data_IF_628841301384
#
_entry.id   IF_628841301384
#
_cell.length_a   1.000
_cell.length_b   1.000
_cell.length_c   1.000
_cell.angle_alpha   90.00
_cell.angle_beta   90.00
_cell.angle_gamma   90.00
#
_symmetry.space_group_name_H-M   'P 1'
#
loop_
_entity.id
_entity.type
_entity.pdbx_description
1 polymer ?
#
# COMPACT_ATOMS: atom_id res chain seq x y z
N UNK A 1 17.43 -11.53 -25.61
CA UNK A 1 17.45 -10.64 -25.54
C UNK A 1 17.01 -9.48 -23.97
N UNK A 2 15.51 -10.04 -24.08
CA UNK A 2 14.46 -9.00 -23.06
C UNK A 2 14.50 -9.65 -21.93
N UNK A 3 15.02 -10.92 -21.49
CA UNK A 3 15.04 -11.74 -20.01
C UNK A 3 16.75 -11.26 -19.80
N UNK A 4 17.35 -10.92 -20.50
CA UNK A 4 18.90 -10.35 -20.07
C UNK A 4 18.77 -8.81 -19.02
N UNK A 5 18.03 -8.17 -19.96
CA UNK A 5 17.63 -7.03 -19.64
C UNK A 5 17.49 -6.72 -17.98
N UNK A 6 16.10 -7.91 -17.82
CA UNK A 6 15.90 -7.64 -16.74
C UNK A 6 16.42 -8.15 -15.55
N UNK A 7 17.08 -9.60 -15.74
CA UNK A 7 18.04 -9.91 -14.70
C UNK A 7 19.61 -8.56 -14.58
N UNK A 8 20.19 -7.83 -16.11
CA UNK A 8 20.63 -7.39 -15.53
C UNK A 8 20.40 -5.67 -14.37
N UNK A 9 18.84 -5.51 -14.66
CA UNK A 9 18.85 -4.41 -13.80
C UNK A 9 18.48 -5.19 -12.47
N UNK A 10 17.92 -6.63 -12.23
CA UNK A 10 17.91 -6.68 -10.86
C UNK A 10 19.28 -7.37 -9.99
N UNK A 11 20.35 -7.47 -10.88
CA UNK A 11 21.82 -7.67 -10.09
C UNK A 11 22.57 -6.21 -10.41
N UNK A 12 21.93 -5.20 -10.57
CA UNK A 12 22.61 -3.77 -10.56
C UNK A 12 22.46 -3.23 -9.08
N UNK A 13 21.62 -4.20 -8.51
CA UNK A 13 20.90 -3.21 -7.16
C UNK A 13 21.93 -3.84 -6.04
N UNK A 14 22.54 -4.29 -6.52
CA UNK A 14 23.77 -5.24 -5.40
C UNK A 14 24.69 -3.97 -4.63
N UNK A 15 24.60 -3.53 -3.30
CA UNK A 15 25.22 -2.44 -2.50
C UNK A 15 25.40 -1.35 -3.04
N UNK A 16 24.13 -0.40 -3.13
CA UNK A 16 24.96 0.93 -2.60
C UNK A 16 25.14 1.04 -1.39
N UNK A 17 26.22 1.38 -0.42
CA UNK A 17 26.53 2.08 0.69
C UNK A 17 25.03 2.84 1.21
N UNK A 18 24.72 2.34 2.07
CA UNK A 18 23.61 3.37 2.66
C UNK A 18 24.14 4.54 3.37
N UNK A 19 24.80 5.85 2.45
CA UNK A 19 25.06 7.11 2.95
C UNK A 19 23.46 7.81 2.98
N UNK A 20 23.61 8.32 4.74
CA UNK A 20 22.41 9.32 4.60
C UNK A 20 22.55 10.50 3.49
N UNK A 21 21.34 11.03 3.20
CA UNK A 21 20.81 12.35 2.43
C UNK A 21 22.07 13.01 2.10
N UNK A 22 21.93 13.47 0.85
CA UNK A 22 23.18 14.68 0.83
C UNK A 22 22.83 15.84 1.66
N UNK A 23 21.47 16.35 2.01
CA UNK A 23 21.14 17.52 3.19
C UNK A 23 21.89 16.81 4.22
N UNK A 24 22.01 15.77 4.81
CA UNK A 24 22.33 15.64 6.40
C UNK A 24 23.71 15.33 6.30
N UNK A 25 24.24 15.24 4.74
CA UNK A 25 26.26 15.29 5.17
C UNK A 25 26.71 16.78 4.81
N UNK A 26 25.76 17.42 4.46
CA UNK A 26 26.46 19.17 4.41
C UNK A 26 26.83 19.81 5.99
N UNK A 27 28.08 20.12 5.72
CA UNK A 27 28.57 20.63 6.79
C UNK A 27 27.59 21.83 7.14
N UNK A 28 27.13 22.35 6.25
CA UNK A 28 26.28 23.84 6.71
C UNK A 28 25.22 23.46 7.23
N UNK A 29 24.39 22.38 6.93
CA UNK A 29 22.96 21.71 7.55
C UNK A 29 23.73 21.72 8.83
N UNK A 30 24.53 20.50 9.33
CA UNK A 30 25.11 20.33 10.72
C UNK A 30 25.41 20.99 11.41
N UNK A 31 26.02 22.46 11.04
CA UNK A 31 26.29 23.73 11.90
C UNK A 31 25.29 24.66 12.41
N UNK A 32 23.97 24.50 11.37
CA UNK A 32 22.91 25.17 11.38
C UNK A 32 22.33 24.61 12.68
N UNK A 33 22.11 23.08 12.62
CA UNK A 33 21.17 22.71 13.50
C UNK A 33 22.22 22.48 14.90
N UNK A 34 22.85 22.67 14.94
CA UNK A 34 23.72 22.61 16.12
C UNK A 34 23.90 23.97 17.05
N UNK A 35 24.25 24.95 15.96
CA UNK A 35 24.07 26.51 16.51
C UNK A 35 22.13 26.86 17.00
N UNK A 36 21.48 26.42 16.24
CA UNK A 36 19.88 26.36 16.52
C UNK A 36 19.59 25.47 17.95
N UNK A 37 20.18 24.42 18.04
CA UNK A 37 20.17 24.04 19.14
C UNK A 37 20.62 24.43 20.25
N UNK A 38 21.66 24.79 20.31
CA UNK A 38 22.50 25.93 21.43
C UNK A 38 21.74 27.22 21.69
N UNK A 39 21.09 27.80 21.20
CA UNK A 39 20.25 29.28 20.84
C UNK A 39 18.77 28.81 21.38
N UNK A 40 18.22 27.63 20.86
CA UNK A 40 16.61 27.37 21.37
C UNK A 40 16.64 26.61 22.07
N UNK A 41 17.25 25.50 22.01
CA UNK A 41 16.71 24.44 22.71
C UNK A 41 17.15 24.51 24.58
N UNK A 42 16.66 25.06 25.29
CA UNK A 42 17.15 25.41 26.41
C UNK A 42 16.25 24.78 27.66
N UNK A 43 16.43 23.90 28.64
CA UNK A 43 15.23 23.79 29.35
C UNK A 43 14.12 24.54 29.76
N UNK A 44 13.17 24.42 29.62
CA UNK A 44 11.32 25.04 29.79
C UNK A 44 11.55 25.49 28.05
N UNK A 45 11.71 25.66 27.40
CA UNK A 45 11.78 25.98 25.88
C UNK A 45 10.51 25.19 25.89
N UNK A 46 8.96 25.85 25.01
CA UNK A 46 8.25 25.09 24.98
C UNK A 46 7.86 25.34 23.45
N UNK A 47 7.30 24.18 22.58
CA UNK A 47 7.38 24.33 21.39
C UNK A 47 5.83 24.65 21.53
N UNK A 48 5.05 24.96 20.18
CA UNK A 48 3.53 25.83 19.77
C UNK A 48 2.71 23.99 20.25
N UNK A 49 1.31 24.55 20.39
CA UNK A 49 0.46 23.20 21.10
C UNK A 49 0.70 22.17 19.93
N UNK A 50 0.47 22.38 18.62
CA UNK A 50 0.49 21.42 17.53
C UNK A 50 1.55 20.30 17.88
N UNK A 51 2.72 21.12 17.42
CA UNK A 51 4.31 20.54 17.54
C UNK A 51 4.16 19.73 19.19
N UNK A 52 3.66 19.84 20.11
CA UNK A 52 3.79 19.18 20.98
C UNK A 52 2.74 17.84 20.81
N UNK A 53 1.54 18.11 20.49
CA UNK A 53 0.45 17.09 20.33
C UNK A 53 1.01 15.74 19.29
N UNK A 54 1.90 16.60 17.93
CA UNK A 54 2.54 15.63 16.94
C UNK A 54 3.73 15.02 17.77
N UNK A 55 4.32 15.20 18.77
CA UNK A 55 5.54 15.17 19.25
C UNK A 55 7.08 15.53 18.60
N UNK A 56 6.96 16.77 18.26
CA UNK A 56 7.83 17.68 17.73
C UNK A 56 9.03 17.55 19.26
N UNK A 57 10.36 17.13 18.70
CA UNK A 57 10.95 17.64 20.25
C UNK A 57 12.02 19.69 19.28
N UNK A 58 12.50 19.67 20.25
CA UNK A 58 12.93 21.01 19.76
C UNK A 58 14.14 20.94 18.93
N UNK A 59 15.04 19.63 18.97
CA UNK A 59 15.64 19.55 18.41
C UNK A 59 15.54 19.23 16.46
N UNK A 60 14.19 18.15 16.54
CA UNK A 60 13.40 18.63 15.16
C UNK A 60 12.96 19.80 14.63
N UNK A 61 12.38 20.61 15.12
CA UNK A 61 12.22 22.07 15.04
C UNK A 61 13.42 22.66 14.75
N UNK A 62 14.35 22.44 14.92
CA UNK A 62 15.81 22.92 14.87
C UNK A 62 16.23 22.32 12.85
N UNK A 63 16.03 20.78 13.01
CA UNK A 63 16.20 20.57 11.96
C UNK A 63 15.07 20.96 10.57
N UNK A 64 13.93 21.00 10.85
CA UNK A 64 13.22 21.88 9.90
C UNK A 64 13.54 23.13 9.47
N UNK A 65 13.99 24.13 10.54
CA UNK A 65 14.20 25.14 10.61
C UNK A 65 15.64 25.11 9.38
N UNK A 66 16.62 24.64 9.69
CA UNK A 66 17.86 24.47 9.15
C UNK A 66 17.51 24.25 7.67
N UNK A 67 16.87 23.03 7.61
CA UNK A 67 16.43 22.19 5.85
C UNK A 67 15.49 23.50 5.40
N UNK A 68 14.68 24.13 5.68
CA UNK A 68 13.61 25.05 5.16
C UNK A 68 14.74 26.37 4.56
N UNK A 69 15.41 26.90 5.62
CA UNK A 69 16.12 27.38 5.12
C UNK A 69 17.35 27.89 4.33
N UNK A 70 18.14 26.60 4.26
CA UNK A 70 18.75 26.03 3.31
C UNK A 70 18.40 25.98 1.84
N UNK A 71 16.78 25.05 1.90
CA UNK A 71 16.03 25.10 0.42
C UNK A 71 15.90 26.32 -0.15
N UNK A 72 15.25 27.27 0.90
CA UNK A 72 15.19 28.67 0.14
C UNK A 72 16.12 29.51 -0.37
N UNK A 73 17.37 28.95 0.18
CA UNK A 73 19.17 29.71 -0.41
C UNK A 73 19.06 28.95 -1.68
N UNK A 74 19.15 27.72 -1.67
CA UNK A 74 19.53 26.73 -3.29
C UNK A 74 18.39 27.54 -3.89
N UNK A 75 17.08 27.36 -3.69
CA UNK A 75 15.92 28.11 -4.90
C UNK A 75 16.72 29.26 -5.11
N UNK A 76 16.33 30.16 -4.84
CA UNK A 76 17.32 31.35 -4.42
C UNK A 76 18.60 31.38 -5.29
N UNK A 77 19.59 30.98 -5.55
CA UNK A 77 20.64 30.69 -6.31
C UNK A 77 20.41 29.71 -7.15
N UNK A 78 19.48 29.09 -7.70
CA UNK A 78 19.20 28.08 -8.94
C UNK A 78 19.72 27.02 -8.42
N UNK A 79 20.57 26.55 -6.92
CA UNK A 79 20.81 25.47 -6.75
C UNK A 79 19.91 23.88 -6.32
N UNK A 80 20.03 23.24 -6.99
CA UNK A 80 19.44 21.81 -6.47
C UNK A 80 18.65 21.67 -5.35
N UNK A 81 17.72 21.29 -4.75
CA UNK A 81 17.06 21.26 -3.60
C UNK A 81 17.74 19.41 -3.12
N UNK A 82 17.97 19.50 -1.78
CA UNK A 82 18.43 18.35 -1.16
C UNK A 82 17.60 17.53 -0.44
N UNK A 83 17.81 16.51 -0.28
CA UNK A 83 16.62 15.48 0.37
C UNK A 83 17.44 15.75 2.19
N UNK A 84 16.65 15.60 3.10
CA UNK A 84 17.45 15.00 4.21
C UNK A 84 16.74 14.39 5.12
N UNK A 85 17.14 13.48 5.85
CA UNK A 85 16.55 12.39 6.58
C UNK A 85 16.04 11.57 5.58
N UNK A 86 16.08 11.16 4.26
CA UNK A 86 15.76 10.60 3.46
C UNK A 86 14.21 10.79 2.61
N UNK A 87 14.25 12.27 2.85
CA UNK A 87 12.91 12.47 2.56
C UNK A 87 13.66 14.12 2.30
N UNK A 88 11.90 14.57 1.17
CA UNK A 88 12.47 16.32 0.77
C UNK A 88 11.53 17.27 1.61
N UNK A 89 12.07 18.68 1.62
CA UNK A 89 11.75 19.32 2.67
C UNK A 89 9.84 20.23 2.20
N UNK A 90 9.29 18.66 3.18
CA UNK A 90 7.70 19.47 2.90
C UNK A 90 7.42 20.92 4.25
N UNK A 91 6.32 21.64 3.96
CA UNK A 91 6.09 22.66 4.57
C UNK A 91 5.23 21.73 5.49
N UNK A 92 5.25 21.84 7.18
CA UNK A 92 4.32 21.14 7.96
C UNK A 92 3.13 22.21 7.87
N UNK A 93 2.04 21.35 8.26
CA UNK A 93 0.98 21.80 8.78
C UNK A 93 -0.10 21.19 9.94
N UNK A 94 -0.24 22.05 10.94
CA UNK A 94 -0.60 21.60 12.05
C UNK A 94 0.02 20.12 13.13
N UNK A 95 1.91 20.51 12.70
CA UNK A 95 2.20 19.07 12.94
C UNK A 95 2.64 17.73 12.12
N UNK A 96 1.66 18.17 11.09
CA UNK A 96 2.01 17.09 10.29
C UNK A 96 3.20 17.53 9.60
N UNK A 97 3.95 16.31 9.53
CA UNK A 97 5.24 16.22 8.13
C UNK A 97 4.96 16.10 6.56
N UNK A 98 3.99 15.47 6.24
CA UNK A 98 3.55 15.91 5.05
C UNK A 98 2.24 15.85 4.82
N UNK A 99 1.56 16.67 4.79
CA UNK A 99 0.18 17.14 4.89
C UNK A 99 -0.74 16.40 3.76
N UNK A 100 -0.55 16.92 2.49
CA UNK A 100 -0.82 15.78 1.63
C UNK A 100 -1.19 14.27 1.35
N UNK A 101 -0.21 13.79 1.54
CA UNK A 101 -0.38 12.25 1.97
C UNK A 101 -1.18 12.25 3.38
N UNK A 102 -1.37 12.39 4.38
CA UNK A 102 -2.27 12.98 5.25
C UNK A 102 -3.29 12.57 4.70
N UNK A 103 -3.76 13.92 4.02
CA UNK A 103 -5.02 13.88 3.54
C UNK A 103 -4.99 13.08 2.29
N UNK A 104 -4.73 12.51 1.65
CA UNK A 104 -5.18 11.56 0.51
C UNK A 104 -4.88 9.93 1.39
N UNK A 105 -4.14 9.84 2.37
CA UNK A 105 -4.59 8.67 2.77
C UNK A 105 -5.66 8.08 3.90
N UNK A 106 -6.07 9.58 4.39
CA UNK A 106 -7.66 9.30 4.75
C UNK A 106 -8.63 9.98 3.91
N UNK A 107 -8.40 10.05 2.48
CA UNK A 107 -9.58 9.85 1.75
C UNK A 107 -9.48 8.78 1.25
N UNK A 108 -8.43 7.76 1.21
CA UNK A 108 -8.42 6.12 0.65
C UNK A 108 -9.28 5.53 1.91
N UNK A 109 -8.96 5.69 3.18
CA UNK A 109 -9.84 5.30 4.73
C UNK A 109 -10.75 5.31 4.08
N UNK A 110 -11.42 6.97 4.06
CA UNK A 110 -13.29 6.97 3.92
C UNK A 110 -13.69 5.80 2.80
N UNK A 111 -12.87 6.06 1.91
CA UNK A 111 -13.46 4.65 0.43
C UNK A 111 -13.36 3.64 1.08
N UNK A 112 -12.82 3.03 1.44
CA UNK A 112 -12.41 1.34 2.15
C UNK A 112 -13.03 1.68 2.99
N UNK A 113 -13.70 2.24 4.13
CA UNK A 113 -15.18 2.67 4.89
C UNK A 113 -16.40 2.59 4.35
N UNK A 114 -16.38 3.26 2.95
CA UNK A 114 -17.31 2.93 1.88
C UNK A 114 -17.91 1.66 1.33
N UNK A 115 -16.48 1.31 1.16
CA UNK A 115 -16.30 -0.18 0.65
C UNK A 115 -17.15 -1.81 1.35
N UNK A 116 -16.64 -1.36 2.15
CA UNK A 116 -16.43 -2.27 3.91
C UNK A 116 -18.72 -2.33 4.30
N UNK A 117 -18.82 -0.85 3.83
CA UNK A 117 -20.45 -0.83 3.88
C UNK A 117 -21.42 -1.08 2.82
N UNK A 118 -20.97 -1.08 1.82
CA UNK A 118 -21.35 -1.46 0.79
C UNK A 118 -21.31 -3.14 0.04
N UNK A 119 -20.40 -3.57 0.61
CA UNK A 119 -20.43 -4.62 1.08
C UNK A 119 -21.45 -5.56 1.47
N UNK A 120 -21.30 -5.18 2.86
CA UNK A 120 -22.12 -5.68 4.03
C UNK A 120 -23.79 -5.30 3.34
N UNK A 121 -23.70 -4.67 2.57
CA UNK A 121 -25.41 -4.11 2.55
C UNK A 121 -25.82 -4.98 0.94
N UNK A 122 -24.99 -5.21 0.17
CA UNK A 122 -25.42 -5.25 -1.23
C UNK A 122 -24.52 -6.80 -2.27
N UNK A 123 -23.92 -7.23 -0.34
CA UNK A 123 -23.59 -9.37 -0.86
C UNK A 123 -24.21 -9.85 -0.32
N UNK A 124 -24.56 -10.95 -0.11
CA UNK A 124 -25.72 -11.45 0.42
C UNK A 124 -25.09 -12.39 1.39
N UNK A 125 -25.03 -12.83 2.53
CA UNK A 125 -24.67 -13.18 3.48
C UNK A 125 -23.76 -14.31 3.45
N UNK A 126 -24.76 -15.45 2.94
CA UNK A 126 -24.37 -16.52 2.15
C UNK A 126 -23.18 -16.66 0.66
N UNK A 127 -23.39 -15.63 0.30
CA UNK A 127 -22.14 -15.18 -0.66
C UNK A 127 -20.51 -15.99 0.09
N UNK A 128 -19.82 -16.42 -0.76
CA UNK A 128 -18.45 -17.15 0.31
C UNK A 128 -17.65 -15.86 0.04
N UNK A 129 -17.95 -15.19 -0.65
CA UNK A 129 -16.40 -14.18 -0.12
C UNK A 129 -17.18 -12.88 -0.16
N UNK A 130 -18.16 -12.73 0.64
CA UNK A 130 -18.34 -11.63 1.53
C UNK A 130 -17.55 -10.98 2.49
N UNK A 131 -17.22 -12.02 3.43
CA UNK A 131 -16.23 -11.94 4.43
C UNK A 131 -14.77 -11.77 4.10
N UNK A 132 -14.32 -12.64 2.76
CA UNK A 132 -12.65 -12.22 2.19
C UNK A 132 -12.69 -10.52 1.97
N UNK A 133 -13.77 -9.82 1.48
CA UNK A 133 -13.77 -8.87 0.96
C UNK A 133 -14.24 -7.92 2.12
N UNK A 134 -14.85 -8.09 3.20
CA UNK A 134 -14.81 -7.43 4.20
C UNK A 134 -13.12 -7.54 5.07
N UNK A 135 -12.70 -8.39 5.05
CA UNK A 135 -11.91 -8.85 6.02
C UNK A 135 -10.65 -8.02 5.35
N UNK A 136 -10.70 -7.93 3.84
CA UNK A 136 -9.50 -7.07 3.18
C UNK A 136 -10.11 -5.51 3.61
N UNK A 137 -11.06 -5.10 3.26
CA UNK A 137 -11.41 -3.58 3.85
C UNK A 137 -10.71 -3.58 4.99
N UNK A 138 -10.98 -3.98 6.12
CA UNK A 138 -10.61 -3.81 7.20
C UNK A 138 -9.50 -3.79 7.03
N UNK A 139 -7.84 -4.49 6.77
CA UNK A 139 -6.81 -4.50 6.98
C UNK A 139 -6.51 -3.28 5.96
N UNK A 140 -7.40 -3.22 4.79
CA UNK A 140 -6.84 -1.63 4.29
C UNK A 140 -7.43 -0.13 5.27
N UNK A 141 -8.20 -0.44 6.03
CA UNK A 141 -8.66 0.85 6.65
C UNK A 141 -7.72 0.87 8.09
N UNK A 142 -7.13 0.05 8.30
CA UNK A 142 -5.91 -0.14 9.48
C UNK A 142 -4.54 0.44 8.40
N UNK A 143 -4.45 -0.15 7.40
CA UNK A 143 -3.09 0.44 6.08
C UNK A 143 -3.50 1.94 6.14
N UNK A 144 -4.30 2.44 6.12
CA UNK A 144 -4.34 3.93 5.53
C UNK A 144 -4.64 4.67 6.91
N UNK A 145 -5.30 3.83 7.65
CA UNK A 145 -4.81 4.65 9.63
C UNK A 145 -3.28 4.61 9.85
N UNK A 146 -2.64 3.87 9.71
CA UNK A 146 -0.90 3.75 9.96
C UNK A 146 -0.58 4.55 8.71
N UNK A 147 -0.76 4.89 7.77
CA UNK A 147 -0.18 5.45 6.54
C UNK A 147 -0.63 7.49 7.47
N UNK A 148 -1.80 7.56 7.26
CA UNK A 148 -1.69 8.98 7.99
C UNK A 148 -1.05 9.33 8.86
N UNK A 149 -0.86 8.43 10.16
CA UNK A 149 -0.13 8.40 11.33
C UNK A 149 1.43 8.43 11.00
N UNK A 150 1.59 7.88 9.96
CA UNK A 150 3.23 7.98 9.83
C UNK A 150 3.57 9.49 8.97
N UNK A 151 2.78 9.61 7.89
CA UNK A 151 2.91 11.03 7.25
C UNK A 151 2.46 12.59 8.29
N UNK A 152 1.85 12.03 9.44
CA UNK A 152 1.51 12.70 10.04
C UNK A 152 3.03 13.29 11.19
N UNK A 153 3.68 12.21 11.83
CA UNK A 153 5.02 11.95 12.36
C UNK A 153 5.35 10.40 12.38
N UNK A 154 7.12 11.15 11.20
CA UNK A 154 7.41 9.79 11.12
C UNK A 154 8.44 9.27 12.21
N UNK A 155 8.39 8.23 13.11
CA UNK A 155 8.88 7.57 14.19
C UNK A 155 9.20 6.37 14.13
N UNK A 156 9.84 5.53 14.57
CA UNK A 156 10.48 3.94 14.59
C UNK A 156 9.32 3.28 14.69
N UNK A 157 8.43 3.85 15.41
CA UNK A 157 7.25 3.06 15.87
C UNK A 157 6.09 2.94 14.57
N UNK A 158 5.97 4.15 13.88
CA UNK A 158 4.49 4.88 13.14
C UNK A 158 5.11 4.02 11.39
N UNK A 159 6.52 4.16 11.62
CA UNK A 159 7.31 3.91 10.15
C UNK A 159 7.13 2.35 9.99
N UNK A 160 7.22 1.29 11.36
CA UNK A 160 6.62 -0.07 11.09
C UNK A 160 5.74 -0.59 10.70
N UNK A 161 5.15 0.40 11.74
CA UNK A 161 3.80 -0.07 11.35
C UNK A 161 2.52 0.54 9.66
N UNK A 162 2.86 1.43 9.67
CA UNK A 162 2.69 1.84 8.62
C UNK A 162 3.21 0.66 7.25
N UNK A 163 4.54 0.14 7.20
CA UNK A 163 4.67 -0.66 6.39
C UNK A 163 4.27 -2.16 6.56
N UNK A 164 4.14 -2.71 7.89
CA UNK A 164 3.44 -4.08 7.96
C UNK A 164 2.10 -3.73 7.94
N UNK A 165 1.45 -2.78 8.34
CA UNK A 165 -0.26 -2.95 7.75
C UNK A 165 -0.18 -2.84 5.88
N UNK A 166 0.50 -2.37 5.13
CA UNK A 166 0.13 -2.01 3.58
C UNK A 166 1.13 -3.51 3.63
N UNK A 167 1.94 -4.27 3.88
CA UNK A 167 1.97 -5.77 3.81
C UNK A 167 0.94 -6.28 4.06
N UNK A 168 0.51 -6.37 4.96
CA UNK A 168 -0.44 -6.97 5.45
C UNK A 168 -2.06 -7.10 4.24
N UNK A 169 -2.18 -5.61 4.03
CA UNK A 169 -3.04 -5.43 3.19
C UNK A 169 -3.46 -6.01 1.31
N UNK A 170 -1.55 -5.89 0.91
CA UNK A 170 -1.54 -6.34 -0.03
C UNK A 170 -1.35 -8.12 -0.12
N UNK A 171 -0.68 -8.73 0.45
CA UNK A 171 -0.84 -10.40 0.79
C UNK A 171 -2.02 -10.43 1.21
N UNK A 172 -2.77 -10.16 1.72
CA UNK A 172 -4.60 -10.47 2.15
C UNK A 172 -5.29 -10.57 0.81
N UNK A 173 -4.83 -9.09 0.20
CA UNK A 173 -5.22 -8.61 -1.69
C UNK A 173 -4.94 -10.24 -2.30
N UNK A 174 -3.78 -10.31 -2.44
CA UNK A 174 -3.68 -11.77 -2.94
C UNK A 174 -3.98 -13.07 -2.67
N UNK A 175 -4.07 -12.91 -1.17
CA UNK A 175 -4.78 -14.73 -0.42
C UNK A 175 -5.96 -14.26 -0.70
N UNK A 176 -7.00 -13.42 -0.82
CA UNK A 176 -8.30 -13.89 -1.32
C UNK A 176 -8.64 -14.34 -2.70
N UNK A 177 -7.33 -13.66 -3.50
CA UNK A 177 -8.09 -13.25 -4.88
C UNK A 177 -7.05 -14.92 -5.30
N UNK A 178 -5.85 -15.87 -4.75
CA UNK A 178 -5.44 -16.87 -5.02
C UNK A 178 -6.55 -17.91 -4.64
N UNK A 179 -7.48 -17.69 -3.85
CA UNK A 179 -8.21 -18.30 -3.26
C UNK A 179 -10.18 -18.51 -4.10
N UNK A 180 -10.08 -17.04 -5.00
CA UNK A 180 -10.95 -16.47 -5.84
C UNK A 180 -10.66 -17.89 -7.22
N UNK A 181 -9.61 -17.28 -7.62
CA UNK A 181 -9.14 -17.73 -9.01
C UNK A 181 -9.27 -19.61 -9.25
N UNK A 182 -8.92 -19.92 -7.49
CA UNK A 182 -8.51 -21.27 -7.95
C UNK A 182 -9.80 -21.90 -7.24
N UNK A 183 -11.12 -21.29 -6.77
CA UNK A 183 -12.42 -21.82 -6.21
C UNK A 183 -12.26 -22.77 -5.23
N UNK A 184 -11.18 -22.10 -3.97
CA UNK A 184 -10.86 -23.34 -2.65
C UNK A 184 -12.08 -22.18 -1.58
N UNK A 185 -12.21 -21.58 -2.15
CA UNK A 185 -13.53 -21.13 -0.71
C UNK A 185 -14.60 -22.10 -0.31
N UNK A 186 -15.05 -21.32 1.02
CA UNK A 186 -15.73 -22.78 1.88
C UNK A 186 -17.34 -22.62 1.03
N UNK A 187 -17.85 -23.67 0.16
CA UNK A 187 -19.25 -23.85 -0.10
C UNK A 187 -19.79 -23.53 1.02
N UNK A 188 -21.51 -22.72 0.99
CA UNK A 188 -22.18 -22.83 1.76
C UNK A 188 -22.94 -24.37 1.27
N UNK A 189 -23.46 -25.27 2.57
CA UNK A 189 -23.34 -26.72 3.17
C UNK A 189 -24.81 -27.53 2.25
N UNK A 190 -24.81 -26.69 0.65
CA UNK A 190 -25.58 -27.40 0.11
C UNK A 190 -24.96 -27.90 -1.32
N UNK A 191 -25.21 -29.14 -0.80
CA UNK A 191 -24.24 -30.24 -2.09
C UNK A 191 -23.20 -31.34 -1.35
N UNK A 192 -22.90 -31.32 -0.51
CA UNK A 192 -22.23 -32.52 0.47
C UNK A 192 -22.13 -33.82 -0.37
N UNK A 193 -21.75 -33.88 -1.42
CA UNK A 193 -22.02 -35.59 -2.38
C UNK A 193 -20.76 -35.26 -3.53
N UNK A 194 -19.53 -34.36 -3.50
CA UNK A 194 -18.18 -34.48 -3.98
C UNK A 194 -17.22 -34.57 -3.17
N UNK A 195 -16.65 -35.88 -3.01
CA UNK A 195 -15.43 -36.56 -2.37
C UNK A 195 -13.78 -35.23 -2.20
N UNK A 196 -14.41 -34.16 -3.15
CA UNK A 196 -13.08 -33.34 -3.51
C UNK A 196 -12.93 -31.93 -2.48
N UNK A 197 -13.51 -32.53 -1.37
CA UNK A 197 -13.97 -31.09 0.16
C UNK A 197 -12.78 -31.10 0.66
N UNK A 198 -12.23 -32.54 0.84
CA UNK A 198 -11.56 -32.76 2.06
C UNK A 198 -9.75 -32.25 0.89
N UNK A 199 -9.44 -32.61 -0.21
CA UNK A 199 -8.16 -32.01 -0.93
C UNK A 199 -8.42 -30.22 -0.48
N UNK A 200 -9.39 -29.99 -0.96
CA UNK A 200 -9.22 -28.32 -1.57
C UNK A 200 -9.34 -27.63 -0.21
N UNK A 201 -9.97 -27.97 1.01
CA UNK A 201 -9.62 -28.07 2.03
C UNK A 201 -8.40 -27.74 2.83
N UNK A 202 -7.53 -28.97 2.67
CA UNK A 202 -6.14 -29.25 2.63
C UNK A 202 -5.52 -27.92 2.09
N UNK A 203 -5.37 -27.43 0.82
CA UNK A 203 -5.11 -26.88 -0.05
C UNK A 203 -5.01 -25.28 0.57
N UNK A 204 -6.38 -24.80 0.84
CA UNK A 204 -6.60 -23.24 1.64
C UNK A 204 -5.61 -23.65 2.40
N UNK A 205 -5.61 -24.58 3.29
CA UNK A 205 -5.47 -24.34 5.00
C UNK A 205 -3.91 -24.33 4.32
N UNK A 206 -3.04 -24.94 4.03
CA UNK A 206 -1.68 -25.01 3.55
C UNK A 206 -1.47 -23.80 2.42
N UNK A 207 -1.94 -23.19 2.34
CA UNK A 207 -1.91 -21.49 1.46
C UNK A 207 -2.27 -20.28 2.01
N UNK A 208 -3.23 -20.72 3.28
CA UNK A 208 -3.25 -19.42 4.60
C UNK A 208 -1.82 -19.82 5.43
N UNK A 209 -1.75 -20.59 6.14
CA UNK A 209 -0.44 -21.18 7.10
C UNK A 209 1.07 -20.89 6.22
N UNK A 210 1.02 -20.72 4.90
CA UNK A 210 1.99 -20.33 4.21
C UNK A 210 2.16 -18.47 3.84
N UNK A 211 0.92 -18.28 3.63
CA UNK A 211 1.10 -16.48 3.97
C UNK A 211 1.13 -16.28 5.44
N UNK A 212 0.38 -16.76 6.31
CA UNK A 212 0.60 -16.42 7.65
C UNK A 212 2.24 -16.28 8.13
N UNK A 213 3.04 -17.69 8.27
CA UNK A 213 4.56 -18.07 7.62
C UNK A 213 5.23 -16.67 7.33
N UNK A 214 5.11 -16.65 5.62
CA UNK A 214 5.29 -15.19 5.40
C UNK A 214 5.68 -14.05 5.37
N UNK A 215 4.55 -13.61 6.46
CA UNK A 215 3.65 -12.29 6.76
C UNK A 215 5.07 -12.20 8.11
N UNK A 216 4.33 -13.40 9.44
CA UNK A 216 5.60 -13.36 10.16
C UNK A 216 7.07 -13.02 9.73
N UNK A 217 7.45 -14.19 9.01
CA UNK A 217 8.97 -13.78 8.86
C UNK A 217 9.57 -12.84 8.11
N UNK A 218 8.61 -12.16 7.59
CA UNK A 218 8.45 -10.87 6.79
C UNK A 218 8.70 -9.58 7.92
N UNK A 219 7.45 -9.41 8.95
CA UNK A 219 7.75 -8.69 9.89
C UNK A 219 8.73 -8.98 11.25
N UNK A 220 9.27 -10.14 11.13
CA UNK A 220 10.12 -10.35 12.18
C UNK A 220 11.66 -10.02 11.45
N UNK A 221 11.84 -10.44 10.24
CA UNK A 221 13.43 -9.47 9.76
C UNK A 221 13.54 -8.33 9.67
N UNK A 222 12.16 -7.58 9.49
CA UNK A 222 12.42 -6.09 9.60
C UNK A 222 12.32 -5.18 10.96
N UNK A 223 11.91 -6.74 11.89
CA UNK A 223 12.00 -5.90 13.21
C UNK A 223 13.38 -5.96 14.08
N UNK A 224 14.18 -6.83 13.69
CA UNK A 224 15.44 -7.44 14.42
C UNK A 224 16.43 -6.50 13.67
N UNK A 225 16.35 -6.27 12.69
CA UNK A 225 17.63 -5.35 12.18
C UNK A 225 17.69 -3.81 12.78
N UNK A 226 18.89 -3.29 12.90
CA UNK A 226 19.06 -2.18 13.62
C UNK A 226 18.67 -1.02 12.79
N UNK A 227 18.15 -0.98 11.43
CA UNK A 227 18.07 -0.19 10.96
C UNK A 227 16.69 -0.86 9.75
N UNK A 228 15.74 0.24 9.68
CA UNK A 228 14.73 -0.30 8.20
C UNK A 228 15.30 -0.21 7.42
N UNK A 229 15.27 -2.05 6.41
CA UNK A 229 15.16 -1.97 5.17
C UNK A 229 14.43 -1.82 3.98
N UNK A 230 14.05 -0.59 3.48
CA UNK A 230 13.42 -0.26 2.37
C UNK A 230 13.57 -1.07 1.32
N UNK A 231 14.60 -1.23 1.17
CA UNK A 231 14.86 -2.00 -0.33
C UNK A 231 13.85 -3.47 -0.66
N UNK A 232 14.34 -3.76 0.76
CA UNK A 232 13.47 -5.21 1.53
C UNK A 232 12.00 -5.24 1.01
N UNK A 233 11.97 -4.32 2.00
CA UNK A 233 9.98 -4.10 2.14
C UNK A 233 9.51 -3.32 0.76
N UNK A 234 10.16 -3.21 -0.04
CA UNK A 234 9.68 -2.61 -1.32
C UNK A 234 9.90 -3.42 -2.32
N UNK A 235 10.56 -4.19 -2.74
CA UNK A 235 10.72 -5.61 -3.07
C UNK A 235 9.76 -6.63 -2.69
N UNK A 236 9.44 -6.68 -1.33
CA UNK A 236 8.30 -7.44 -0.96
C UNK A 236 6.78 -7.45 -1.40
N UNK A 237 6.87 -6.03 -0.95
CA UNK A 237 5.20 -5.33 -1.64
C UNK A 237 5.29 -5.52 -3.04
N UNK A 238 6.36 -5.33 -3.82
CA UNK A 238 5.94 -4.93 -5.34
C UNK A 238 5.82 -6.56 -6.00
N UNK A 239 6.72 -7.23 -5.45
CA UNK A 239 6.45 -8.91 -5.94
C UNK A 239 4.82 -9.40 -5.83
N UNK A 240 4.06 -9.01 -4.31
CA UNK A 240 3.37 -9.49 -3.59
C UNK A 240 1.93 -8.71 -5.13
N UNK A 241 1.97 -7.10 -5.18
CA UNK A 241 1.49 -6.32 -5.92
C UNK A 241 1.38 -7.17 -7.68
N UNK A 242 2.49 -7.17 -7.90
CA UNK A 242 2.43 -7.59 -9.68
C UNK A 242 1.87 -9.05 -9.51
N UNK A 243 2.44 -9.73 -8.36
CA UNK A 243 1.44 -11.35 -8.33
C UNK A 243 0.13 -10.88 -8.43
N UNK A 244 -0.47 -10.08 -7.76
CA UNK A 244 -1.56 -9.66 -7.75
C UNK A 244 -2.22 -9.06 -9.11
N UNK A 245 -1.63 -8.62 -9.39
CA UNK A 245 -2.20 -7.93 -11.07
C UNK A 245 -2.05 -8.83 -12.07
N UNK A 246 -1.24 -9.52 -12.14
CA UNK A 246 -1.17 -10.98 -12.83
C UNK A 246 -2.38 -11.75 -12.60
N UNK A 247 -2.82 -11.97 -12.08
CA UNK A 247 -4.11 -12.83 -11.44
C UNK A 247 -5.29 -12.56 -12.08
N UNK A 248 -5.36 -10.67 -11.79
CA UNK A 248 -6.62 -10.35 -12.31
C UNK A 248 -6.55 -9.84 -13.33
N UNK A 249 -5.39 -9.84 -14.17
CA UNK A 249 -5.14 -9.65 -15.71
C UNK A 249 -5.86 -11.13 -16.59
N UNK A 250 -5.00 -12.29 -15.73
CA UNK A 250 -5.69 -13.12 -16.11
C UNK A 250 -6.65 -13.53 -16.49
N UNK A 251 -7.76 -12.86 -15.21
CA UNK A 251 -9.47 -12.87 -15.08
C UNK A 251 -9.66 -12.03 -16.15
N UNK A 252 -9.43 -10.73 -16.46
CA UNK A 252 -9.95 -9.91 -17.33
C UNK A 252 -9.84 -10.49 -19.23
N UNK A 253 -8.89 -11.69 -19.47
CA UNK A 253 -8.60 -11.87 -20.68
C UNK A 253 -9.35 -12.92 -21.15
N UNK A 254 -9.72 -13.20 -22.18
CA UNK A 254 -10.33 -14.52 -22.55
C UNK A 254 -9.37 -15.75 -22.27
N UNK A 255 -9.10 -16.07 -21.43
CA UNK A 255 -8.08 -17.07 -21.04
C UNK A 255 -8.87 -18.44 -20.94
N UNK A 256 -8.37 -19.58 -21.97
CA UNK A 256 -9.49 -20.84 -21.91
C UNK A 256 -9.46 -21.71 -21.01
N UNK A 257 -8.54 -21.86 -19.69
CA UNK A 257 -8.62 -22.87 -18.76
C UNK A 257 -8.81 -22.33 -17.26
N UNK A 258 -9.15 -21.17 -17.40
CA UNK A 258 -9.83 -20.13 -16.23
C UNK A 258 -11.12 -20.52 -16.01
N UNK A 259 -11.53 -21.26 -15.27
CA UNK A 259 -12.63 -20.67 -14.47
C UNK A 259 -13.40 -20.27 -13.43
N UNK A 260 -13.56 -18.87 -14.01
CA UNK A 260 -14.03 -17.49 -13.14
C UNK A 260 -15.12 -18.35 -12.19
N UNK A 261 -15.77 -18.70 -12.63
CA UNK A 261 -16.80 -19.10 -11.70
C UNK A 261 -17.67 -20.39 -11.32
N UNK A 262 -17.96 -20.68 -9.69
CA UNK A 262 -18.59 -22.04 -9.81
C UNK A 262 -19.52 -23.08 -10.71
N UNK A 263 -20.35 -22.38 -11.12
CA UNK A 263 -21.35 -23.06 -11.73
C UNK A 263 -21.45 -22.37 -13.72
N UNK A 264 -20.71 -21.86 -14.07
CA UNK A 264 -20.54 -21.21 -15.14
C UNK A 264 -19.62 -22.43 -16.03
N UNK A 265 -19.51 -22.66 -17.61
CA UNK A 265 -18.32 -22.58 -18.32
C UNK A 265 -17.23 -22.08 -18.10
N UNK A 266 -16.04 -23.51 -18.65
CA UNK A 266 -14.84 -22.18 -18.85
C UNK A 266 -15.03 -21.22 -19.39
N UNK A 267 -15.44 -21.13 -20.42
CA UNK A 267 -15.61 -19.71 -21.42
C UNK A 267 -16.26 -18.76 -21.15
N UNK A 268 -16.75 -19.08 -20.19
CA UNK A 268 -17.92 -18.06 -19.77
C UNK A 268 -17.23 -16.79 -19.15
N UNK A 269 -17.55 -15.08 -19.87
CA UNK A 269 -16.88 -14.03 -19.36
C UNK A 269 -17.51 -13.21 -19.05
N UNK A 270 -17.83 -12.44 -17.85
CA UNK A 270 -19.15 -11.44 -17.92
C UNK A 270 -18.60 -10.36 -18.59
N UNK A 271 -19.36 -9.37 -18.92
CA UNK A 271 -19.67 -8.41 -19.14
C UNK A 271 -18.32 -7.68 -18.77
N UNK A 272 -18.62 -7.56 -17.33
CA UNK A 272 -17.67 -6.53 -16.95
C UNK A 272 -16.16 -7.13 -16.40
N UNK A 273 -15.73 -8.13 -17.14
CA UNK A 273 -14.67 -8.79 -16.34
C UNK A 273 -13.48 -7.67 -16.82
N UNK A 274 -13.72 -6.71 -18.54
CA UNK A 274 -12.49 -5.81 -18.90
C UNK A 274 -12.14 -5.05 -17.17
N UNK A 275 -13.23 -4.51 -16.63
CA UNK A 275 -13.08 -3.85 -15.24
C UNK A 275 -11.89 -4.16 -14.30
N UNK A 276 -11.30 -5.09 -14.37
CA UNK A 276 -10.04 -5.85 -13.59
C UNK A 276 -8.75 -5.71 -14.40
N UNK A 277 -9.53 -5.57 -15.81
CA UNK A 277 -7.79 -4.98 -16.75
C UNK A 277 -8.12 -3.47 -16.31
N UNK A 278 -8.93 -2.81 -16.56
CA UNK A 278 -8.46 -1.37 -16.14
C UNK A 278 -8.01 -1.53 -15.03
N UNK A 279 -8.51 -1.96 -13.74
CA UNK A 279 -8.01 -1.84 -12.28
C UNK A 279 -6.48 -1.84 -12.66
N UNK A 280 -5.89 -3.03 -13.12
CA UNK A 280 -4.35 -3.13 -13.36
C UNK A 280 -4.02 -2.39 -14.44
N UNK A 281 -4.42 -1.79 -14.83
CA UNK A 281 -3.67 -1.08 -15.39
C UNK A 281 -3.57 0.38 -14.64
N UNK A 282 -4.23 0.81 -14.14
CA UNK A 282 -4.42 1.87 -13.20
C UNK A 282 -4.04 1.62 -11.48
N UNK A 283 -3.52 0.67 -11.36
CA UNK A 283 -2.76 0.49 -9.79
C UNK A 283 -1.15 0.27 -10.18
N UNK A 284 -0.80 0.22 -11.61
CA UNK A 284 0.41 0.14 -11.84
C UNK A 284 0.43 1.46 -12.58
N UNK A 285 0.11 2.21 -13.33
CA UNK A 285 0.45 3.43 -13.36
C UNK A 285 0.75 4.28 -12.19
N UNK A 286 -0.04 4.07 -11.43
CA UNK A 286 -0.11 5.04 -9.99
C UNK A 286 1.26 4.79 -9.56
N UNK A 287 1.24 3.36 -8.99
CA UNK A 287 2.70 2.66 -8.56
C UNK A 287 3.85 2.84 -9.35
N UNK A 288 3.88 3.41 -10.59
CA UNK A 288 4.77 4.35 -10.84
C UNK A 288 5.09 5.66 -10.70
N UNK A 289 4.24 6.13 -10.20
CA UNK A 289 4.34 7.85 -9.87
C UNK A 289 5.77 7.69 -8.83
N UNK A 290 5.99 6.68 -8.28
CA UNK A 290 7.08 7.00 -7.34
C UNK A 290 8.03 6.50 -7.51
N UNK A 291 8.65 6.16 -9.08
CA UNK A 291 9.93 6.76 -9.59
C UNK A 291 9.78 7.91 -10.11
N UNK A 292 9.10 8.84 -10.14
CA UNK A 292 9.52 9.99 -10.47
C UNK A 292 10.05 10.84 -9.08
N UNK A 293 10.55 11.20 -8.35
CA UNK A 293 11.39 11.32 -7.23
C UNK A 293 11.77 12.79 -7.78
N UNK A 294 10.34 13.44 -7.00
CA UNK A 294 10.69 14.78 -7.13
C UNK A 294 10.29 15.75 -6.01
N UNK A 295 10.96 16.98 -5.76
CA UNK A 295 10.90 17.93 -4.67
C UNK A 295 9.50 18.47 -4.70
N UNK A 296 8.93 18.79 -3.48
CA UNK A 296 7.24 18.60 -3.11
C UNK A 296 7.05 19.60 -4.01
N UNK A 297 5.94 20.09 -4.78
CA UNK A 297 5.42 21.36 -5.72
C UNK A 297 4.28 22.13 -4.83
N UNK A 298 5.05 23.28 -4.58
CA UNK A 298 4.06 24.15 -3.55
C UNK A 298 5.15 23.72 -2.37
N UNK A 299 5.92 23.11 -2.01
CA UNK A 299 6.34 22.52 -0.30
C UNK A 299 5.11 21.79 0.05
N UNK A 300 4.21 21.15 -0.68
CA UNK A 300 3.57 20.10 0.04
C UNK A 300 3.09 18.76 -1.02
N UNK A 301 3.25 18.98 -2.19
CA UNK A 301 2.90 18.01 -3.57
C UNK A 301 4.41 17.31 -3.78
N UNK A 302 4.56 15.72 -3.23
CA UNK A 302 5.09 15.03 -4.29
C UNK A 302 5.11 13.78 -4.81
N UNK A 303 5.83 13.01 -5.70
CA UNK A 303 5.22 11.57 -6.08
C UNK A 303 4.57 11.10 -5.16
N UNK A 304 5.48 10.80 -4.25
CA UNK A 304 4.21 9.46 -2.82
C UNK A 304 2.76 10.52 -2.77
N UNK A 305 2.55 11.36 -2.37
CA UNK A 305 1.38 11.69 -2.51
C UNK A 305 -0.09 11.93 -3.64
N UNK A 306 0.59 11.74 -4.93
CA UNK A 306 -0.10 12.05 -6.44
C UNK A 306 -0.23 10.51 -6.26
N UNK A 307 0.86 9.45 -5.76
CA UNK A 307 0.58 7.70 -5.76
C UNK A 307 -0.84 7.83 -4.88
N UNK A 308 -0.89 8.68 -3.56
CA UNK A 308 -1.81 8.50 -2.54
C UNK A 308 -3.05 8.85 -3.43
N UNK A 309 -3.30 9.90 -3.86
CA UNK A 309 -4.27 10.57 -4.49
C UNK A 309 -4.38 9.47 -5.71
N UNK A 310 -3.62 9.12 -6.21
CA UNK A 310 -4.66 8.46 -7.51
C UNK A 310 -5.12 7.08 -7.21
N UNK A 311 -4.84 6.62 -5.94
CA UNK A 311 -5.51 5.32 -5.29
C UNK A 311 -6.67 5.74 -5.25
N UNK A 312 -7.06 6.49 -4.58
CA UNK A 312 -8.38 7.08 -4.13
C UNK A 312 -9.46 6.57 -5.37
N UNK A 313 -9.94 7.63 -6.82
CA UNK A 313 -10.64 6.81 -7.45
C UNK A 313 -10.78 5.27 -7.65
N UNK A 314 -8.91 4.68 -7.90
CA UNK A 314 -8.95 3.69 -8.38
C UNK A 314 -9.58 2.18 -7.64
N UNK A 315 -9.74 2.80 -5.71
CA UNK A 315 -10.22 2.10 -4.83
C UNK A 315 -11.79 2.21 -5.02
N UNK A 316 -12.30 3.11 -5.32
CA UNK A 316 -14.09 2.74 -5.54
C UNK A 316 -14.09 2.46 -6.69
N UNK A 317 -13.46 2.25 -7.61
CA UNK A 317 -14.10 1.80 -8.34
C UNK A 317 -13.82 0.33 -8.40
N UNK A 318 -12.78 -0.30 -7.80
CA UNK A 318 -12.78 -1.85 -7.22
C UNK A 318 -13.78 -1.93 -6.56
N UNK A 319 -14.10 -1.50 -5.70
CA UNK A 319 -15.10 -2.04 -4.87
C UNK A 319 -16.42 -2.48 -5.65
N UNK A 320 -17.02 -1.34 -6.90
CA UNK A 320 -17.78 -1.39 -7.81
C UNK A 320 -17.87 -2.79 -8.40
N UNK A 321 -16.59 -2.80 -9.01
CA UNK A 321 -16.41 -4.27 -9.62
C UNK A 321 -16.62 -5.61 -8.61
N UNK A 322 -15.80 -5.65 -7.63
CA UNK A 322 -16.34 -6.80 -6.33
C UNK A 322 -17.61 -6.70 -6.27
N UNK A 323 -18.56 -5.74 -5.79
CA UNK A 323 -19.90 -5.95 -5.98
C UNK A 323 -20.61 -6.29 -7.18
N UNK A 324 -20.12 -6.09 -8.20
CA UNK A 324 -20.85 -6.51 -9.88
C UNK A 324 -20.65 -7.87 -9.58
N UNK A 325 -19.42 -8.48 -9.37
CA UNK A 325 -18.71 -9.55 -9.79
C UNK A 325 -19.42 -10.21 -8.78
N UNK A 326 -19.90 -10.07 -7.19
CA UNK A 326 -20.73 -11.16 -6.72
C UNK A 326 -22.23 -10.98 -6.87
N UNK A 327 -22.66 -10.12 -7.75
CA UNK A 327 -23.92 -9.93 -8.01
C UNK A 327 -24.40 -11.47 -9.42
N UNK A 328 -22.97 -11.62 -9.97
CA UNK A 328 -23.34 -12.36 -11.27
C UNK A 328 -23.72 -13.94 -11.06
N UNK A 329 -24.95 -14.35 -12.05
CA UNK A 329 -25.83 -14.97 -11.65
C UNK A 329 -25.20 -16.50 -11.91
N UNK A 330 -23.56 -16.71 -12.46
CA UNK A 330 -22.62 -17.18 -12.33
C UNK A 330 -22.58 -18.03 -11.14
N UNK A 331 -22.49 -17.30 -10.48
CA UNK A 331 -22.19 -18.00 -8.46
C UNK A 331 -23.26 -18.69 -8.04
N UNK A 332 -24.56 -18.75 -8.79
CA UNK A 332 -25.47 -19.81 -8.76
C UNK A 332 -25.84 -20.89 -9.67
N UNK A 333 -26.62 -22.08 -8.92
CA UNK A 333 -26.57 -23.02 -10.30
C UNK A 333 -28.18 -22.79 -10.62
N UNK A 334 -27.99 -22.68 -11.86
CA UNK A 334 -28.95 -22.12 -12.86
C UNK A 334 -30.55 -23.21 -12.39
N UNK A 335 -31.39 -22.77 -11.90
CA UNK A 335 -32.58 -23.43 -12.06
C UNK A 335 -32.71 -24.39 -13.30
N UNK A 336 -32.94 -25.44 -13.07
CA UNK A 336 -33.32 -26.96 -14.02
C UNK A 336 -34.54 -26.26 -14.65
N UNK A 337 -34.78 -25.68 -16.14
CA UNK A 337 -35.63 -25.48 -16.94
C UNK A 337 -36.22 -27.24 -17.30
N UNK A 338 -37.25 -27.29 -16.58
CA UNK A 338 -38.03 -28.90 -16.45
C UNK A 338 -38.95 -28.54 -17.90
#
# INVERSE_FOLDING_TARGET
>A
MKVFVLYACILAFVVTAAFGSSGDRSTEFQNCVSTCYGDHCRPGATLPLDLRLTRWTCTDDCKYRCEHMLTERAVRLGEGIQQYYGKWPFYRLLGMQEPASVAFSLWNLWFHFQGARRISQRIPDKHPFKQYYLTWAYTSINAWVWSAVFHTRDLPRTEKLDYFSAALAILYALYYTVIRMTNLYRRGLEGASKPDGSVRSRVRLAWSALCIIVYLSHITYLSLLPRFNYQYNMAFNLILGVSHNVLWLLYSLPVPFLQRFPYAPKRHRPPFAYKAGIFVLLTTAATMLELFDFPPLGGILDAHSLWHLSTVPIIKFWYEFLIEDSQDEAWSPRPVQN
#
